data_IF_512384423626
#
_entry.id   IF_512384423626
#
_cell.length_a   1.000
_cell.length_b   1.000
_cell.length_c   1.000
_cell.angle_alpha   90.00
_cell.angle_beta   90.00
_cell.angle_gamma   90.00
#
_symmetry.space_group_name_H-M   'P 1'
#
loop_
_entity.id
_entity.type
_entity.pdbx_description
1 polymer ?
#
# COMPACT_ATOMS: atom_id res chain seq x y z
N UNK A 1 -6.03 -26.63 8.95
CA UNK A 1 -6.39 -25.35 7.63
C UNK A 1 -5.32 -25.14 7.54
N UNK A 2 -4.90 -24.17 6.15
CA UNK A 2 -3.75 -23.34 6.09
C UNK A 2 -4.27 -22.23 5.67
N UNK A 3 -3.11 -21.20 6.07
CA UNK A 3 -3.02 -19.70 5.02
C UNK A 3 -2.06 -19.24 4.24
N UNK A 4 -1.70 -18.46 3.67
CA UNK A 4 -0.81 -17.92 3.51
C UNK A 4 -0.34 -16.51 3.48
N UNK A 5 0.43 -16.25 3.78
CA UNK A 5 0.48 -14.44 4.23
C UNK A 5 1.53 -14.29 3.34
N UNK A 6 1.48 -12.57 2.61
CA UNK A 6 2.20 -12.30 1.86
C UNK A 6 2.78 -10.58 2.08
N UNK A 7 3.76 -10.60 2.38
CA UNK A 7 4.27 -9.02 2.99
C UNK A 7 5.32 -9.02 2.07
N UNK A 8 4.90 -7.62 0.74
CA UNK A 8 5.77 -7.06 0.20
C UNK A 8 5.84 -5.47 1.00
N UNK A 9 7.02 -5.67 1.32
CA UNK A 9 7.70 -4.20 1.90
C UNK A 9 8.67 -4.16 1.07
N UNK A 10 9.19 -2.65 1.40
CA UNK A 10 10.27 -1.90 0.49
C UNK A 10 11.49 -2.05 0.11
N UNK A 11 12.32 -3.48 0.68
CA UNK A 11 13.18 -4.21 0.30
C UNK A 11 12.84 -5.68 -0.31
N UNK A 12 11.77 -6.17 0.16
CA UNK A 12 11.50 -7.41 -0.73
C UNK A 12 10.34 -7.67 -0.12
N UNK A 13 10.07 -9.06 -0.55
CA UNK A 13 8.54 -9.97 -0.27
C UNK A 13 9.07 -11.27 0.48
N UNK A 14 8.22 -11.27 1.30
CA UNK A 14 8.23 -12.38 2.33
C UNK A 14 7.03 -12.79 2.13
N UNK A 15 7.05 -14.75 1.95
CA UNK A 15 6.17 -15.38 2.14
C UNK A 15 5.78 -16.57 2.92
N UNK A 16 4.69 -16.64 3.41
CA UNK A 16 4.89 -17.70 4.75
C UNK A 16 3.46 -18.85 4.38
N UNK A 17 3.84 -20.07 4.59
CA UNK A 17 2.18 -21.02 4.74
C UNK A 17 2.28 -21.31 6.56
N UNK A 18 1.03 -20.83 6.73
CA UNK A 18 1.03 -21.39 8.18
C UNK A 18 -0.02 -22.10 8.68
N UNK A 19 -0.02 -22.84 9.20
CA UNK A 19 -1.19 -24.46 9.93
C UNK A 19 -1.70 -23.36 11.02
N UNK A 20 -3.11 -22.99 10.79
CA UNK A 20 -3.84 -22.50 11.52
C UNK A 20 -4.42 -23.02 12.93
N UNK A 21 -4.32 -24.10 13.08
CA UNK A 21 -4.88 -25.33 14.14
C UNK A 21 -3.53 -25.64 15.08
N UNK A 22 -2.53 -25.80 14.90
CA UNK A 22 -1.26 -25.65 15.19
C UNK A 22 -0.18 -24.59 15.42
N UNK A 23 -0.86 -23.25 14.72
CA UNK A 23 0.14 -22.33 14.83
C UNK A 23 1.80 -22.84 14.00
N UNK A 24 1.64 -23.53 13.45
CA UNK A 24 3.28 -24.25 12.87
C UNK A 24 3.32 -23.12 11.25
N UNK A 25 4.51 -22.48 11.30
CA UNK A 25 4.86 -21.79 9.96
C UNK A 25 5.49 -23.43 9.21
N UNK A 26 4.76 -23.89 7.95
CA UNK A 26 4.89 -24.93 7.42
C UNK A 26 6.05 -24.51 6.04
N UNK A 27 6.21 -23.39 5.64
CA UNK A 27 7.03 -22.67 4.59
C UNK A 27 7.13 -21.26 4.64
N UNK A 28 8.47 -20.92 4.75
CA UNK A 28 8.85 -19.67 4.42
C UNK A 28 9.74 -19.34 2.93
N UNK A 29 9.36 -18.19 2.38
CA UNK A 29 10.35 -17.64 1.28
C UNK A 29 10.32 -16.58 1.24
N UNK A 30 11.59 -15.53 1.01
CA UNK A 30 11.64 -14.41 0.86
C UNK A 30 12.64 -14.01 -0.94
N UNK A 31 11.87 -12.85 -1.24
CA UNK A 31 12.82 -12.13 -2.20
C UNK A 31 13.37 -10.75 -2.06
N UNK A 32 14.66 -10.04 -2.30
CA UNK A 32 15.34 -9.14 -1.75
C UNK A 32 15.42 -8.32 -3.58
N UNK A 33 14.79 -6.84 -3.41
CA UNK A 33 14.66 -5.97 -4.29
C UNK A 33 14.93 -4.42 -4.15
N UNK A 34 15.46 -3.82 -5.16
CA UNK A 34 15.93 -2.10 -4.66
C UNK A 34 15.08 -1.36 -5.26
N UNK A 35 15.05 -0.27 -5.10
CA UNK A 35 14.45 0.76 -5.13
C UNK A 35 15.39 1.16 -6.89
N UNK A 36 14.53 2.31 -7.66
CA UNK A 36 15.62 2.47 -9.21
C UNK A 36 16.54 3.80 -8.74
N UNK A 37 17.20 3.46 -9.16
CA UNK A 37 18.43 3.43 -9.10
C UNK A 37 18.79 5.07 -9.92
N UNK A 38 19.93 6.16 -9.77
CA UNK A 38 19.93 7.43 -10.69
C UNK A 38 18.88 8.63 -10.63
N UNK A 39 17.94 8.79 -9.59
CA UNK A 39 16.75 9.37 -10.02
C UNK A 39 17.45 10.80 -9.18
N UNK A 40 16.45 11.77 -9.33
CA UNK A 40 16.72 13.26 -8.64
C UNK A 40 16.78 13.29 -7.34
N UNK A 41 17.38 13.70 -6.46
CA UNK A 41 17.31 14.13 -5.01
C UNK A 41 15.72 14.18 -4.60
N UNK A 42 15.30 13.23 -3.77
CA UNK A 42 14.03 13.02 -3.12
C UNK A 42 13.13 11.99 -3.80
N UNK A 43 13.55 11.97 -5.11
CA UNK A 43 12.66 10.86 -5.25
C UNK A 43 13.16 9.10 -4.80
N UNK A 44 11.82 8.40 -5.25
CA UNK A 44 11.85 7.20 -4.65
C UNK A 44 11.07 6.69 -5.20
N UNK A 45 11.44 5.38 -6.06
CA UNK A 45 10.82 4.84 -6.99
C UNK A 45 11.10 3.17 -7.42
N UNK A 46 9.96 2.53 -7.56
CA UNK A 46 9.93 0.88 -7.60
C UNK A 46 9.06 0.54 -8.90
N UNK A 47 9.41 -0.35 -9.57
CA UNK A 47 8.99 -0.87 -10.55
C UNK A 47 7.42 -1.54 -10.21
N UNK A 48 6.28 -1.37 -9.67
CA UNK A 48 5.42 -2.81 -9.53
C UNK A 48 5.20 -3.86 -10.29
N UNK A 49 5.68 -4.38 -11.41
CA UNK A 49 6.15 -5.79 -12.06
C UNK A 49 7.00 -6.22 -10.97
N UNK A 50 7.88 -5.77 -10.21
CA UNK A 50 9.09 -6.19 -9.21
C UNK A 50 8.39 -6.70 -7.96
N UNK A 51 7.05 -6.05 -7.92
CA UNK A 51 6.26 -6.55 -6.21
C UNK A 51 5.69 -7.57 -6.89
N UNK A 52 4.84 -7.79 -8.16
CA UNK A 52 4.44 -9.06 -8.47
C UNK A 52 5.28 -10.35 -8.61
N UNK A 53 6.48 -10.11 -9.33
CA UNK A 53 7.37 -11.14 -9.80
C UNK A 53 7.99 -11.80 -8.65
N UNK A 54 8.16 -11.13 -7.35
CA UNK A 54 8.86 -11.74 -6.14
C UNK A 54 7.93 -12.22 -5.50
N UNK A 55 6.30 -11.94 -5.21
CA UNK A 55 5.55 -12.44 -4.79
C UNK A 55 5.23 -13.74 -5.50
N UNK A 56 5.01 -14.07 -6.87
CA UNK A 56 4.98 -15.18 -7.66
C UNK A 56 5.66 -15.97 -7.10
N UNK A 57 7.48 -15.52 -7.30
CA UNK A 57 8.79 -16.37 -7.00
C UNK A 57 8.48 -17.04 -5.49
N UNK A 58 7.71 -15.99 -4.23
CA UNK A 58 7.49 -16.44 -2.90
C UNK A 58 6.88 -17.56 -2.73
N UNK A 59 5.63 -17.26 -3.32
CA UNK A 59 4.45 -17.95 -3.17
C UNK A 59 5.33 -19.36 -3.76
N UNK A 60 5.48 -19.61 -4.79
CA UNK A 60 5.86 -20.67 -5.78
C UNK A 60 6.90 -21.39 -5.10
N UNK A 61 7.97 -20.67 -4.30
CA UNK A 61 8.42 -21.80 -3.22
C UNK A 61 7.90 -22.36 -1.83
N UNK A 62 7.35 -21.65 -1.69
CA UNK A 62 6.07 -21.91 -0.19
C UNK A 62 5.35 -22.84 -0.89
N UNK A 63 4.59 -22.92 -1.75
CA UNK A 63 3.86 -23.96 -2.26
C UNK A 63 4.85 -25.27 -2.75
N UNK A 64 5.77 -24.98 -3.42
CA UNK A 64 7.09 -26.67 -3.04
C UNK A 64 7.19 -27.26 -2.31
N UNK A 65 7.63 -26.15 -0.92
CA UNK A 65 7.59 -26.76 0.54
C UNK A 65 6.70 -27.87 1.16
N UNK A 66 5.37 -27.23 0.81
CA UNK A 66 3.52 -28.13 1.14
C UNK A 66 3.46 -28.96 0.77
N UNK A 67 3.75 -29.26 -0.72
CA UNK A 67 4.11 -30.49 -1.62
C UNK A 67 2.37 -30.29 -1.99
N UNK A 68 1.65 -31.46 -1.60
CA UNK A 68 0.00 -31.86 -1.80
C UNK A 68 -0.83 -31.22 -0.82
N UNK A 69 -0.66 -30.67 0.37
CA UNK A 69 -1.05 -29.90 1.06
C UNK A 69 -1.44 -28.06 0.64
N UNK A 70 -1.57 -27.92 -1.05
CA UNK A 70 -1.95 -26.43 -1.40
C UNK A 70 -2.93 -26.43 -1.48
N UNK A 71 -4.26 -27.75 -1.53
CA UNK A 71 -5.54 -27.36 -1.27
C UNK A 71 -5.90 -27.41 -0.63
N UNK A 72 -5.07 -27.52 0.84
CA UNK A 72 -5.83 -26.84 2.00
C UNK A 72 -5.67 -25.22 2.33
N UNK A 73 -5.11 -24.84 1.54
CA UNK A 73 -4.89 -22.95 1.39
C UNK A 73 -6.29 -22.27 1.05
N UNK A 74 -6.92 -21.91 3.08
CA UNK A 74 -7.89 -21.33 2.59
C UNK A 74 -8.24 -19.50 2.46
N UNK A 75 -6.98 -19.32 2.92
CA UNK A 75 -6.92 -17.58 3.03
C UNK A 75 -5.54 -17.43 2.78
N UNK A 76 -5.49 -16.25 2.19
CA UNK A 76 -4.60 -15.49 2.16
C UNK A 76 -4.19 -14.22 2.51
N UNK A 77 -3.53 -13.76 3.60
CA UNK A 77 -3.54 -12.64 4.16
C UNK A 77 -2.39 -12.09 3.10
N UNK A 78 -2.53 -10.38 3.50
CA UNK A 78 -1.69 -9.54 2.41
C UNK A 78 -1.16 -7.94 3.25
N UNK A 79 -0.22 -7.83 3.08
CA UNK A 79 0.61 -6.75 4.02
C UNK A 79 1.63 -5.96 2.56
N UNK A 80 1.58 -5.17 2.15
CA UNK A 80 2.47 -3.93 1.51
C UNK A 80 2.34 -2.86 2.05
N UNK A 81 3.48 -2.32 1.44
CA UNK A 81 3.34 -0.86 1.46
C UNK A 81 2.64 0.22 1.11
N UNK A 82 2.09 1.11 2.18
CA UNK A 82 1.28 2.41 2.38
C UNK A 82 1.80 3.30 1.60
N UNK A 83 0.93 4.21 1.34
CA UNK A 83 1.09 5.57 0.67
C UNK A 83 1.33 5.20 -0.50
N UNK A 84 2.14 6.17 -1.25
CA UNK A 84 2.93 6.11 -2.51
C UNK A 84 1.43 6.67 -3.81
N UNK A 85 1.88 6.23 -4.80
CA UNK A 85 0.99 6.26 -6.24
C UNK A 85 1.31 5.14 -7.00
N UNK A 86 0.58 4.55 -7.51
CA UNK A 86 0.30 3.24 -8.56
C UNK A 86 -0.71 3.82 -9.68
N UNK A 87 -0.02 4.51 -10.71
CA UNK A 87 -1.02 5.04 -11.44
C UNK A 87 -1.65 4.26 -12.74
N UNK A 88 -2.77 3.84 -12.80
CA UNK A 88 -2.86 2.62 -13.55
C UNK A 88 -3.35 3.19 -15.21
N UNK A 89 -3.65 2.99 -16.32
CA UNK A 89 -4.30 2.59 -17.17
C UNK A 89 -5.43 2.15 -17.22
N UNK A 90 -6.48 2.19 -18.76
CA UNK A 90 -7.28 1.20 -18.86
C UNK A 90 -7.34 -0.07 -18.41
N UNK A 91 -6.45 -0.57 -18.64
CA UNK A 91 -5.68 -2.35 -18.33
C UNK A 91 -5.51 -2.84 -17.34
N UNK A 92 -5.29 -1.48 -16.83
CA UNK A 92 -4.57 -1.76 -15.37
C UNK A 92 -3.34 -2.00 -15.21
N UNK A 93 -2.48 -1.59 -16.28
CA UNK A 93 -1.37 -1.58 -16.13
C UNK A 93 -0.72 -0.18 -15.73
N UNK A 94 0.22 -0.15 -14.82
CA UNK A 94 0.87 1.02 -14.50
C UNK A 94 1.62 2.41 -15.64
N UNK A 95 1.39 3.11 -15.79
CA UNK A 95 1.60 4.13 -16.56
C UNK A 95 3.28 4.58 -16.50
N UNK A 96 3.33 4.25 -15.50
CA UNK A 96 5.23 4.68 -15.35
C UNK A 96 5.23 3.92 -13.42
N UNK A 97 6.84 3.92 -13.03
CA UNK A 97 7.32 3.46 -11.90
C UNK A 97 6.13 4.14 -10.96
N UNK A 98 6.18 3.25 -9.77
CA UNK A 98 5.29 3.78 -8.83
C UNK A 98 6.39 4.92 -7.36
N UNK A 99 5.57 5.71 -7.52
CA UNK A 99 6.71 6.77 -6.41
C UNK A 99 6.38 6.47 -4.97
N UNK A 100 7.14 6.20 -4.10
CA UNK A 100 7.31 5.24 -3.04
C UNK A 100 6.86 6.04 -1.82
N UNK A 101 6.53 5.62 -0.28
CA UNK A 101 6.08 6.51 0.71
C UNK A 101 7.08 7.40 0.81
N UNK A 102 8.36 7.12 0.74
CA UNK A 102 9.62 7.78 1.36
C UNK A 102 9.91 9.04 0.37
N UNK A 103 9.30 8.84 -1.06
CA UNK A 103 9.58 9.95 -2.10
C UNK A 103 9.14 11.20 -1.71
N UNK A 104 9.76 12.35 -1.23
CA UNK A 104 9.91 13.32 -0.55
C UNK A 104 9.55 14.54 -2.35
N UNK A 105 9.67 14.06 -3.26
CA UNK A 105 9.91 14.88 -4.37
C UNK A 105 8.50 15.67 -4.16
N UNK A 106 7.34 15.69 -3.42
CA UNK A 106 6.31 16.53 -4.09
C UNK A 106 5.91 17.72 -3.03
N UNK A 107 7.05 17.82 -2.17
CA UNK A 107 6.87 18.65 -1.17
C UNK A 107 6.39 19.88 -2.06
N UNK A 108 6.47 20.97 -3.35
CA UNK A 108 6.25 21.89 -3.55
C UNK A 108 4.45 21.92 -3.61
N UNK A 109 3.94 20.26 -4.40
CA UNK A 109 2.02 20.08 -4.37
C UNK A 109 1.36 20.29 -3.22
N UNK A 110 2.57 19.91 -2.21
CA UNK A 110 2.30 19.85 -0.35
C UNK A 110 1.42 21.35 -0.03
N UNK A 111 3.11 22.23 -0.65
CA UNK A 111 2.44 23.89 -0.31
C UNK A 111 1.41 24.20 -1.34
N UNK A 112 0.98 24.15 -2.46
CA UNK A 112 -0.04 24.55 -2.88
C UNK A 112 -1.38 24.00 -2.22
N UNK A 113 -1.51 22.97 -1.66
CA UNK A 113 -2.40 22.28 -0.64
C UNK A 113 -2.56 23.07 0.14
N UNK A 114 -1.62 22.97 1.09
CA UNK A 114 -1.74 24.18 2.39
C UNK A 114 -1.86 25.39 2.01
N UNK A 115 -1.62 26.09 0.77
CA UNK A 115 -2.20 27.29 0.34
C UNK A 115 -3.98 27.78 0.23
N UNK A 116 -4.56 26.56 -0.09
CA UNK A 116 -5.73 26.34 -0.48
C UNK A 116 -6.65 26.19 0.05
N UNK A 117 -6.15 25.17 1.09
CA UNK A 117 -7.21 24.23 2.24
C UNK A 117 -6.86 25.16 3.49
N UNK A 118 -6.31 26.35 3.30
CA UNK A 118 -6.05 27.29 5.01
C UNK A 118 -4.92 26.74 5.76
N UNK A 119 -3.65 26.14 5.32
CA UNK A 119 -2.73 25.63 6.03
C UNK A 119 -2.98 24.38 6.49
N UNK A 120 -1.90 23.50 7.14
CA UNK A 120 -1.65 22.35 7.58
C UNK A 120 -3.34 22.47 8.96
N UNK A 121 -3.96 23.73 9.67
CA UNK A 121 -4.69 23.27 10.25
C UNK A 121 -6.03 23.21 9.53
N UNK A 122 -6.19 23.90 8.84
CA UNK A 122 -6.84 23.81 7.61
C UNK A 122 -7.32 22.47 7.56
N UNK A 123 -6.36 21.48 6.34
CA UNK A 123 -6.60 20.44 6.16
C UNK A 123 -6.55 19.15 7.03
N UNK A 124 -6.37 19.78 8.06
CA UNK A 124 -6.60 18.77 9.55
C UNK A 124 -7.73 18.83 10.06
N UNK A 125 -8.68 20.28 10.30
CA UNK A 125 -10.02 20.28 10.22
C UNK A 125 -10.75 19.65 8.90
N UNK A 126 -10.55 20.27 8.36
CA UNK A 126 -11.70 19.15 7.12
C UNK A 126 -11.45 18.00 6.26
N UNK A 127 -9.95 17.28 6.29
CA UNK A 127 -9.95 15.77 6.27
C UNK A 127 -9.10 14.63 7.39
N UNK A 128 -8.97 15.21 8.64
CA UNK A 128 -8.37 14.47 9.75
C UNK A 128 -7.04 14.79 9.51
N UNK A 129 -6.28 14.97 8.24
CA UNK A 129 -4.79 15.00 7.96
C UNK A 129 -4.00 16.14 7.68
N UNK A 130 -2.88 16.30 7.98
CA UNK A 130 -2.19 16.93 7.25
C UNK A 130 -1.87 16.06 5.50
N UNK A 131 -1.23 17.41 4.55
CA UNK A 131 -0.74 16.84 3.39
C UNK A 131 0.66 17.00 4.05
N UNK A 132 1.41 15.93 3.53
CA UNK A 132 2.77 15.08 3.65
C UNK A 132 3.07 14.47 2.46
N UNK A 133 4.49 14.64 1.73
CA UNK A 133 4.96 14.37 0.26
C UNK A 133 4.65 13.02 0.11
N UNK A 134 4.49 12.13 1.41
CA UNK A 134 4.64 10.69 1.38
C UNK A 134 3.26 10.26 0.61
N UNK A 135 2.51 10.77 0.92
CA UNK A 135 0.70 10.74 0.93
C UNK A 135 0.55 10.84 -0.66
N UNK A 136 -0.86 10.27 -1.30
CA UNK A 136 -1.38 9.82 -2.64
C UNK A 136 -1.26 11.14 -3.41
N UNK A 137 -1.82 11.91 -2.87
CA UNK A 137 -2.67 13.14 -3.39
C UNK A 137 -1.45 14.00 -4.11
N UNK A 138 0.01 14.62 -2.93
CA UNK A 138 0.50 15.40 -3.76
C UNK A 138 1.18 14.91 -4.77
N UNK A 139 1.23 13.12 -4.99
CA UNK A 139 2.00 12.58 -6.16
C UNK A 139 1.15 12.46 -7.19
N UNK A 140 -0.29 12.34 -7.12
CA UNK A 140 -1.30 12.29 -8.04
C UNK A 140 -1.10 14.34 -8.77
N UNK A 141 -0.96 15.07 -8.10
CA UNK A 141 -0.70 16.73 -8.79
C UNK A 141 0.53 16.74 -9.63
N UNK A 142 1.85 15.81 -8.75
CA UNK A 142 2.81 15.98 -9.39
C UNK A 142 2.61 15.45 -10.72
N UNK A 143 1.78 14.28 -10.73
CA UNK A 143 2.14 13.70 -11.90
C UNK A 143 0.80 14.61 -12.62
N UNK A 144 -0.17 15.18 -12.80
CA UNK A 144 -0.33 16.17 -13.52
C UNK A 144 0.58 17.23 -14.06
N UNK A 145 1.16 17.76 -13.64
CA UNK A 145 1.98 18.51 -13.13
C UNK A 145 3.01 18.39 -14.37
N UNK A 146 4.07 17.22 -14.26
CA UNK A 146 5.15 16.84 -14.53
C UNK A 146 5.13 15.97 -15.83
N UNK A 147 4.30 15.18 -15.96
CA UNK A 147 3.73 13.88 -17.03
C UNK A 147 2.25 14.02 -16.95
N UNK A 148 1.95 15.07 -17.83
CA UNK A 148 0.87 15.19 -18.35
C UNK A 148 0.38 14.21 -19.75
N UNK A 149 0.97 13.66 -20.15
CA UNK A 149 0.84 12.59 -20.79
C UNK A 149 0.53 11.30 -19.87
N UNK A 150 0.97 10.96 -19.30
CA UNK A 150 0.73 9.59 -18.56
C UNK A 150 -0.45 10.18 -17.65
N UNK A 151 -0.96 11.58 -17.10
CA UNK A 151 -1.91 11.72 -16.43
C UNK A 151 -3.08 12.18 -17.18
N UNK A 152 -3.24 12.23 -18.38
CA UNK A 152 -4.37 11.83 -19.66
C UNK A 152 -4.84 10.56 -19.94
N UNK A 153 -3.77 9.62 -19.83
CA UNK A 153 -4.09 8.31 -19.57
C UNK A 153 -4.66 7.63 -18.35
N UNK A 154 -4.62 8.14 -17.41
CA UNK A 154 -4.94 7.69 -15.98
C UNK A 154 -6.48 7.38 -15.93
N UNK A 155 -6.53 6.20 -15.46
CA UNK A 155 -8.42 5.93 -15.29
C UNK A 155 -8.33 4.87 -13.78
N UNK A 156 -7.08 4.61 -13.34
CA UNK A 156 -7.26 4.21 -11.70
C UNK A 156 -6.03 4.22 -11.03
N UNK A 157 -5.94 5.09 -9.86
CA UNK A 157 -5.28 5.44 -9.01
C UNK A 157 -5.13 4.11 -7.19
N UNK A 158 -4.21 3.53 -7.25
CA UNK A 158 -4.08 2.76 -6.23
C UNK A 158 -2.90 2.84 -5.51
N UNK A 159 -2.50 2.31 -4.12
CA UNK A 159 -1.40 2.30 -3.36
C UNK A 159 -0.73 1.31 -3.50
N UNK A 160 0.74 0.39 -3.14
CA UNK A 160 1.62 -0.87 -3.94
C UNK A 160 0.69 -1.69 -3.30
N UNK A 161 0.01 -1.88 -1.73
CA UNK A 161 -0.70 -3.24 -1.43
C UNK A 161 -2.10 -3.03 -2.12
N UNK A 162 -2.69 -2.14 -2.42
CA UNK A 162 -3.97 -2.32 -3.93
C UNK A 162 -3.93 -2.77 -4.76
N UNK A 163 -2.46 -2.64 -5.03
CA UNK A 163 -2.22 -3.19 -6.79
C UNK A 163 -1.78 -4.78 -6.66
N UNK A 164 -1.25 -4.96 -5.43
CA UNK A 164 -0.88 -6.63 -5.25
C UNK A 164 -2.52 -7.37 -4.98
N UNK A 165 -3.23 -6.46 -4.22
CA UNK A 165 -4.94 -6.64 -3.76
C UNK A 165 -5.49 -7.37 -5.49
N UNK A 166 -4.92 -6.27 -6.44
CA UNK A 166 -5.85 -6.10 -7.44
C UNK A 166 -5.05 -7.21 -8.67
N UNK A 167 -4.29 -7.33 -8.35
CA UNK A 167 -3.51 -8.43 -9.06
C UNK A 167 -3.67 -10.06 -8.69
N UNK A 168 -3.95 -10.00 -7.45
CA UNK A 168 -4.84 -11.48 -6.67
C UNK A 168 -5.65 -11.62 -7.13
N UNK A 169 -6.63 -10.35 -6.78
CA UNK A 169 -8.34 -10.59 -7.07
C UNK A 169 -9.03 -10.23 -8.28
N UNK A 170 -8.19 -9.70 -9.06
CA UNK A 170 -8.96 -8.59 -10.42
C UNK A 170 -9.73 -7.42 -9.94
N UNK A 171 -9.69 -6.94 -8.15
CA UNK A 171 -10.83 -6.32 -7.94
C UNK A 171 -9.95 -5.08 -7.64
N UNK A 172 -10.60 -3.85 -7.76
CA UNK A 172 -10.11 -2.35 -7.63
C UNK A 172 -10.56 -2.26 -6.09
N UNK A 173 -10.17 -1.96 -5.17
CA UNK A 173 -10.87 -1.37 -3.82
C UNK A 173 -9.56 -0.63 -3.20
N UNK A 174 -10.14 -0.13 -2.05
CA UNK A 174 -8.76 0.49 -0.61
C UNK A 174 -9.65 0.50 0.40
N UNK A 175 -8.82 0.27 1.30
CA UNK A 175 -9.36 -0.04 2.40
C UNK A 175 -9.22 1.15 3.52
N UNK A 176 -9.68 1.17 4.44
CA UNK A 176 -10.21 2.27 4.88
C UNK A 176 -8.86 2.59 5.92
N UNK A 177 -7.80 2.42 6.15
CA UNK A 177 -6.76 2.17 6.90
C UNK A 177 -5.57 2.78 5.77
N UNK A 178 -6.24 2.09 4.44
CA UNK A 178 -4.66 2.49 3.57
C UNK A 178 -5.44 4.12 2.96
N UNK A 179 -6.62 4.01 2.85
CA UNK A 179 -7.34 5.65 2.08
C UNK A 179 -6.94 6.36 3.37
N UNK A 180 -7.29 6.17 4.66
CA UNK A 180 -6.66 7.70 5.40
C UNK A 180 -5.55 8.13 5.43
N UNK A 181 -4.54 7.39 5.05
CA UNK A 181 -3.34 8.14 4.46
C UNK A 181 -3.08 8.65 2.73
N UNK A 182 -3.80 8.62 2.12
CA UNK A 182 -3.81 9.18 1.05
C UNK A 182 -4.22 10.61 1.02
N UNK A 183 -4.38 11.58 1.89
CA UNK A 183 -4.81 12.76 1.89
C UNK A 183 -6.08 12.76 0.53
N UNK A 184 -6.97 12.10 0.26
CA UNK A 184 -8.11 12.64 0.02
C UNK A 184 -8.94 11.63 0.48
N UNK A 185 -9.43 11.25 1.59
CA UNK A 185 -9.76 11.23 2.45
C UNK A 185 -10.58 11.98 3.54
N UNK A 186 -11.81 12.31 3.80
CA UNK A 186 -12.41 12.50 5.23
C UNK A 186 -12.43 11.43 6.06
N UNK A 187 -11.55 11.07 6.67
CA UNK A 187 -11.15 10.52 8.13
C UNK A 187 -12.17 9.47 8.73
N UNK A 188 -12.68 10.72 9.17
CA UNK A 188 -14.26 10.72 10.28
C UNK A 188 -15.71 10.71 9.63
N UNK A 189 -15.55 10.33 8.39
CA UNK A 189 -17.02 10.47 7.58
C UNK A 189 -16.22 8.91 7.19
N UNK A 190 -14.99 8.73 6.40
CA UNK A 190 -14.66 7.28 5.45
C UNK A 190 -15.11 8.02 4.39
N UNK A 191 -15.30 8.93 3.79
CA UNK A 191 -15.44 9.15 2.34
C UNK A 191 -14.69 9.95 1.33
N UNK A 192 -14.65 9.87 0.47
CA UNK A 192 -13.35 11.13 -0.52
C UNK A 192 -13.92 11.91 -0.20
N UNK A 193 -13.00 12.77 -0.19
CA UNK A 193 -13.22 14.65 0.28
C UNK A 193 -13.27 15.23 -1.32
N UNK A 194 -14.78 15.68 -1.49
CA UNK A 194 -14.58 16.07 -2.89
C UNK A 194 -13.64 17.36 -3.15
N UNK A 195 -13.55 18.38 -2.62
CA UNK A 195 -12.73 19.69 -2.63
C UNK A 195 -11.46 19.23 -3.00
N UNK A 196 -10.64 18.22 -2.41
CA UNK A 196 -9.56 18.12 -2.94
C UNK A 196 -9.17 17.19 -4.13
N UNK A 197 -10.59 16.26 -4.83
CA UNK A 197 -10.21 15.86 -5.68
C UNK A 197 -9.83 16.88 -6.65
N UNK A 198 -11.16 17.60 -6.37
CA UNK A 198 -11.48 18.82 -7.80
C UNK A 198 -10.38 19.64 -7.41
N UNK A 199 -9.78 20.11 -6.44
CA UNK A 199 -8.75 20.77 -6.80
C UNK A 199 -7.72 20.55 -7.94
N UNK A 200 -7.06 18.83 -7.82
CA UNK A 200 -6.51 17.90 -8.40
C UNK A 200 -6.49 17.92 -10.12
N UNK A 201 -7.76 17.84 -9.84
CA UNK A 201 -9.03 17.47 -11.77
C UNK A 201 -10.56 16.69 -11.05
N UNK A 202 -11.21 17.65 -11.67
CA UNK A 202 -12.72 16.91 -11.25
C UNK A 202 -13.01 15.58 -11.94
N UNK A 203 -12.23 15.08 -13.02
CA UNK A 203 -12.13 13.28 -12.87
C UNK A 203 -11.68 12.42 -12.25
N UNK A 204 -11.12 13.10 -10.87
CA UNK A 204 -10.06 12.39 -9.84
C UNK A 204 -11.36 10.99 -8.84
N UNK A 205 -12.29 11.57 -8.58
CA UNK A 205 -13.59 11.10 -8.26
C UNK A 205 -13.58 9.97 -9.04
N UNK A 206 -13.93 9.37 -10.19
CA UNK A 206 -13.84 8.04 -10.81
C UNK A 206 -12.48 7.37 -10.98
N UNK A 207 -11.26 7.61 -10.95
CA UNK A 207 -10.51 7.12 -10.75
C UNK A 207 -10.19 6.71 -9.85
N UNK A 208 -10.83 7.08 -8.47
CA UNK A 208 -10.43 6.28 -7.21
C UNK A 208 -11.22 5.12 -6.71
N UNK A 209 -10.74 4.03 -6.60
CA UNK A 209 -11.69 2.60 -6.14
C UNK A 209 -12.52 2.93 -5.33
N UNK A 210 -13.66 1.73 -4.75
CA UNK A 210 -14.15 1.66 -3.99
C UNK A 210 -13.79 1.39 -2.42
N UNK A 211 -14.32 2.06 -1.36
CA UNK A 211 -13.78 2.16 -0.08
C UNK A 211 -14.36 0.69 0.42
N UNK A 212 -13.70 -0.08 0.91
CA UNK A 212 -14.02 -0.96 1.98
C UNK A 212 -13.12 -1.33 3.30
N UNK A 213 -13.86 -1.71 4.21
CA UNK A 213 -13.51 -2.03 5.59
C UNK A 213 -13.08 -3.76 5.57
N UNK A 214 -11.75 -3.75 6.45
CA UNK A 214 -10.89 -4.43 6.61
C UNK A 214 -11.88 -5.49 6.75
N UNK A 215 -13.12 -5.96 7.47
CA UNK A 215 -14.02 -7.36 8.08
C UNK A 215 -14.13 -7.87 7.09
N UNK A 216 -14.12 -7.27 5.79
CA UNK A 216 -14.40 -7.92 4.56
C UNK A 216 -13.21 -8.49 3.47
N UNK A 217 -13.20 -9.54 3.56
CA UNK A 217 -12.51 -10.31 2.21
C UNK A 217 -12.40 -8.92 0.75
N UNK A 218 -11.01 -8.91 0.66
CA UNK A 218 -10.63 -8.57 -0.98
C UNK A 218 -11.23 -8.80 -1.58
N UNK A 219 -11.28 -10.13 -1.96
CA UNK A 219 -12.27 -11.36 -2.97
C UNK A 219 -11.92 -12.60 -3.07
N UNK A 220 -12.38 -12.94 -3.79
CA UNK A 220 -11.98 -14.72 -4.37
C UNK A 220 -10.27 -14.75 -5.22
N UNK A 221 -9.35 -15.26 -4.96
CA UNK A 221 -8.19 -15.24 -5.66
C UNK A 221 -8.47 -15.49 -6.82
N UNK A 222 -8.15 -15.05 -7.98
CA UNK A 222 -8.15 -14.57 -9.71
C UNK A 222 -8.08 -16.37 -9.71
N UNK A 223 -9.03 -16.38 -11.37
CA UNK A 223 -9.07 -17.84 -11.77
C UNK A 223 -7.62 -18.42 -12.22
N UNK A 224 -7.03 -17.56 -12.73
CA UNK A 224 -5.71 -17.66 -13.54
C UNK A 224 -4.47 -18.12 -12.26
N UNK A 225 -4.35 -17.34 -10.85
CA UNK A 225 -4.00 -17.50 -10.21
C UNK A 225 -3.87 -19.11 -9.39
N UNK A 226 -5.25 -18.85 -9.13
CA UNK A 226 -5.87 -20.46 -8.51
C UNK A 226 -5.23 -21.75 -9.62
N UNK A 227 -5.52 -21.56 -10.56
CA UNK A 227 -4.97 -22.73 -11.61
C UNK A 227 -3.72 -23.40 -11.36
N UNK A 228 -2.59 -21.69 -11.28
CA UNK A 228 -0.94 -21.74 -11.52
C UNK A 228 -0.64 -22.32 -10.14
N UNK A 229 -0.98 -21.98 -9.03
CA UNK A 229 -0.50 -22.43 -7.31
C UNK A 229 -1.62 -23.45 -6.87
N UNK A 230 -2.35 -24.21 -8.03
CA UNK A 230 -3.22 -25.09 -7.45
C UNK A 230 -3.48 -25.06 -6.19
N UNK A 231 -4.68 -23.96 -6.25
CA UNK A 231 -5.17 -23.64 -5.01
C UNK A 231 -6.80 -24.27 -4.77
N UNK A 232 -7.66 -24.17 -3.61
CA UNK A 232 -8.69 -24.43 -3.94
C UNK A 232 -9.42 -23.01 -4.84
N UNK A 233 -10.94 -23.51 -5.24
CA UNK A 233 -11.63 -22.25 -5.68
C UNK A 233 -11.85 -21.39 -4.66
N UNK A 234 -12.06 -21.81 -2.94
CA UNK A 234 -12.96 -21.18 -2.23
C UNK A 234 -11.85 -19.91 -1.71
N UNK A 235 -10.65 -19.89 -2.46
CA UNK A 235 -9.32 -19.02 -1.14
C UNK A 235 -9.84 -18.08 -1.55
N UNK A 236 -10.03 -17.24 -0.43
CA UNK A 236 -10.18 -16.20 0.08
C UNK A 236 -9.03 -15.30 -0.10
N UNK A 237 -9.01 -13.82 -0.55
CA UNK A 237 -8.08 -12.85 -0.37
C UNK A 237 -8.33 -11.85 0.57
N UNK A 238 -8.17 -11.80 1.66
CA UNK A 238 -8.10 -10.97 2.67
C UNK A 238 -8.44 -9.10 2.38
N UNK A 239 -8.74 -8.30 2.88
CA UNK A 239 -8.47 -6.77 2.18
C UNK A 239 -6.89 -6.72 2.63
N UNK A 240 -6.37 -7.20 3.51
CA UNK A 240 -5.62 -6.97 4.06
C UNK A 240 -5.03 -5.46 4.39
N UNK A 241 -3.93 -4.83 4.60
CA UNK A 241 -3.29 -3.09 5.31
C UNK A 241 -2.31 -3.33 4.85
N UNK A 242 -1.78 -1.77 4.59
CA UNK A 242 -0.03 -1.96 4.28
C UNK A 242 0.82 -1.90 6.05
N UNK A 243 1.46 -1.98 5.61
CA UNK A 243 2.99 -2.49 6.55
C UNK A 243 2.70 -2.07 7.97
N UNK A 244 2.17 -0.52 8.31
CA UNK A 244 2.41 -0.20 9.52
C UNK A 244 1.23 -0.49 9.98
N UNK A 245 -0.26 -0.65 9.78
CA UNK A 245 -1.45 -1.18 10.07
C UNK A 245 -1.26 -2.81 10.59
N UNK A 246 -0.96 -3.87 9.78
CA UNK A 246 -0.89 -5.20 10.60
C UNK A 246 0.38 -5.72 12.04
N UNK A 247 1.25 -4.30 11.52
CA UNK A 247 2.18 -4.47 12.54
C UNK A 247 1.59 -4.24 14.06
N UNK A 248 0.70 -3.45 13.96
CA UNK A 248 -0.17 -3.11 15.18
C UNK A 248 -0.57 -3.84 16.22
N UNK A 249 -1.82 -5.45 15.23
CA UNK A 249 -2.24 -6.03 16.24
C UNK A 249 -1.22 -7.24 17.02
N UNK A 250 -0.26 -7.23 16.21
CA UNK A 250 0.64 -8.41 17.03
C UNK A 250 1.55 -8.10 18.16
N UNK A 251 1.27 -6.75 18.60
CA UNK A 251 1.91 -6.38 20.22
C UNK A 251 0.76 -5.85 20.96
N UNK A 252 -0.83 -5.97 20.67
CA UNK A 252 -1.65 -5.19 22.05
C UNK A 252 -2.43 -6.47 22.58
N UNK A 253 -1.89 -7.22 23.29
CA UNK A 253 -2.64 -7.29 24.47
C UNK A 253 -2.39 -5.87 25.44
N UNK A 254 -3.79 -6.13 25.73
CA UNK A 254 -4.05 -4.40 26.61
C UNK A 254 -3.11 -4.83 28.46
N UNK A 255 -2.05 -4.51 28.27
CA UNK A 255 -1.17 -4.35 29.61
C UNK A 255 0.82 -4.38 29.16
N UNK A 256 0.84 -3.12 29.80
CA UNK A 256 2.29 -2.62 29.81
C UNK A 256 3.16 -2.00 28.54
N UNK A 257 2.79 -0.80 28.93
CA UNK A 257 3.66 -0.38 27.85
C UNK A 257 5.72 -0.41 28.36
N UNK A 258 6.04 -1.30 27.19
CA UNK A 258 7.53 -1.22 27.48
C UNK A 258 8.38 0.57 26.89
N UNK A 259 8.61 1.32 27.99
CA UNK A 259 9.91 1.98 27.45
C UNK A 259 11.22 1.90 26.66
N UNK A 260 10.65 2.39 25.50
CA UNK A 260 12.00 2.59 24.17
C UNK A 260 12.49 3.32 24.54
N UNK A 261 13.56 3.44 25.66
CA UNK A 261 14.92 4.22 25.68
C UNK A 261 16.10 2.90 24.55
N UNK A 262 15.92 4.10 23.02
CA UNK A 262 17.32 3.13 22.56
C UNK A 262 18.33 4.55 22.13
N UNK A 263 19.80 4.36 21.93
CA UNK A 263 20.11 6.01 21.91
C UNK A 263 20.28 6.24 20.42
N UNK A 264 19.77 6.81 19.69
CA UNK A 264 20.07 7.53 18.29
C UNK A 264 19.25 8.68 17.94
N UNK A 265 18.64 9.67 18.78
CA UNK A 265 17.68 10.68 18.60
C UNK A 265 17.82 11.87 19.36
N UNK A 266 18.97 11.99 20.23
CA UNK A 266 19.13 13.36 20.82
C UNK A 266 20.35 13.58 20.27
N UNK A 267 20.93 14.30 18.86
CA UNK A 267 22.13 15.49 19.02
C UNK A 267 21.85 16.41 17.61
N UNK A 268 20.48 16.83 17.27
CA UNK A 268 20.20 17.91 16.50
C UNK A 268 19.14 18.90 17.03
N UNK A 269 19.10 18.94 18.86
CA UNK A 269 18.65 20.72 19.00
C UNK A 269 18.94 20.76 20.31
N UNK A 270 20.62 21.64 20.33
CA UNK A 270 21.52 22.07 20.79
C UNK A 270 22.66 23.32 20.71
N UNK A 271 22.33 23.87 19.64
CA UNK A 271 23.73 24.79 19.28
C UNK A 271 22.61 26.14 18.50
N UNK A 272 22.17 26.86 19.22
CA UNK A 272 21.83 28.27 19.28
C UNK A 272 21.76 28.69 19.99
N UNK A 273 22.91 29.14 20.70
CA UNK A 273 22.94 30.14 21.89
C UNK A 273 24.21 30.29 22.52
N UNK A 274 24.78 31.36 21.54
CA UNK A 274 25.60 32.58 21.92
C UNK A 274 25.91 33.52 20.97
#
# INVERSE_FOLDING_TARGET
MLCLGIDSGTKGTKALVLDIESGAVLALAQESYGTIEGLPPGHVEQDPQTWLDAAEKTVSECLEKIGNRRGDIKAIGVSGQQHGLVPLDEANEPLRPAKLWCDVSTEPQCEEFNKEFGGVEGLIKRTGNPMLPGYTAPKILWLKQNEPANFRRLTSVLLPHDYLNLWLTGERQMEYGDASGTGLMDVRTRTWFLPILKFIDPRLESMLPPLRSSKRPAGLLRSSLRELWGLADDALVSAGGGDNMPSAPATSSPASLPSASGPRARSALLRKSR
#
